data_IF_123817551143
#
_entry.id   IF_123817551143
#
_cell.length_a   1.000
_cell.length_b   1.000
_cell.length_c   1.000
_cell.angle_alpha   90.00
_cell.angle_beta   90.00
_cell.angle_gamma   90.00
#
_symmetry.space_group_name_H-M   'P 1'
#
loop_
_entity.id
_entity.type
_entity.pdbx_description
1 polymer ?
#
# COMPACT_ATOMS: atom_id res chain seq x y z
N UNK A 1 13.63 -0.99 -8.15
CA UNK A 1 12.33 -1.37 -8.62
C UNK A 1 11.49 -1.22 -8.02
N UNK A 2 10.45 -0.81 -7.64
CA UNK A 2 8.96 -0.84 -6.18
C UNK A 2 8.06 -1.40 -6.95
N UNK A 3 7.51 -2.28 -5.78
CA UNK A 3 6.25 -2.99 -5.84
C UNK A 3 5.30 -2.58 -4.75
N UNK A 4 4.38 -1.98 -5.11
CA UNK A 4 3.16 -1.35 -4.26
C UNK A 4 2.30 -1.89 -3.99
N UNK A 5 2.07 -2.57 -2.90
CA UNK A 5 1.15 -3.24 -2.27
C UNK A 5 -0.41 -2.46 -1.76
N UNK A 6 -1.64 -2.41 -2.56
CA UNK A 6 -2.29 -1.45 -2.61
C UNK A 6 -3.68 -2.82 -2.09
N UNK A 7 -4.61 -2.00 -1.11
CA UNK A 7 -5.72 -2.56 -0.65
C UNK A 7 -6.24 -1.94 0.63
N UNK A 8 -8.23 -2.08 1.01
CA UNK A 8 -8.03 -2.08 2.47
C UNK A 8 -7.28 -2.36 3.57
N UNK A 9 -7.40 -1.60 4.50
CA UNK A 9 -6.94 -1.99 5.79
C UNK A 9 -7.68 -3.40 6.31
N UNK A 10 -7.08 -4.12 6.76
CA UNK A 10 -6.75 -5.59 7.35
C UNK A 10 -6.80 -6.65 6.16
N UNK A 11 -6.73 -6.61 4.55
CA UNK A 11 -6.66 -7.07 3.76
C UNK A 11 -5.66 -8.14 3.47
N UNK A 12 -4.70 -7.94 4.57
CA UNK A 12 -3.54 -8.84 4.12
C UNK A 12 -2.26 -8.19 3.35
N UNK A 13 -2.03 -7.07 2.77
CA UNK A 13 -1.15 -6.11 2.50
C UNK A 13 0.67 -6.35 2.99
N UNK A 14 0.34 -6.27 4.66
CA UNK A 14 1.93 -6.28 5.27
C UNK A 14 2.09 -8.05 5.41
N UNK A 15 1.32 -8.92 5.60
CA UNK A 15 1.55 -10.25 5.54
C UNK A 15 1.71 -10.81 4.05
N UNK A 16 1.55 -10.18 2.81
CA UNK A 16 2.15 -10.43 1.51
C UNK A 16 3.58 -9.31 1.58
N UNK A 17 3.33 -8.28 1.77
CA UNK A 17 4.88 -7.72 1.68
C UNK A 17 6.11 -8.49 2.64
N UNK A 18 5.30 -9.11 3.77
CA UNK A 18 6.50 -10.06 4.58
C UNK A 18 7.09 -11.59 4.14
N UNK A 19 5.64 -12.29 3.08
CA UNK A 19 6.19 -13.31 2.40
C UNK A 19 6.79 -12.87 1.28
N UNK A 20 6.48 -11.77 0.49
CA UNK A 20 7.19 -11.17 -0.69
C UNK A 20 8.89 -10.74 -0.42
N UNK A 21 9.17 -10.51 0.79
CA UNK A 21 10.37 -10.34 0.85
C UNK A 21 11.17 -11.64 1.31
N UNK A 22 10.70 -12.39 2.17
CA UNK A 22 11.27 -13.79 2.19
C UNK A 22 11.93 -14.36 0.90
N UNK A 23 10.92 -14.35 -0.38
CA UNK A 23 11.00 -15.10 -1.40
C UNK A 23 12.02 -13.83 -2.45
N UNK A 24 11.97 -12.93 -2.73
CA UNK A 24 12.85 -12.09 -3.53
C UNK A 24 13.82 -11.59 -2.43
N UNK A 25 14.96 -12.48 -3.39
CA UNK A 25 16.79 -12.08 -3.47
C UNK A 25 16.70 -10.26 -3.35
N UNK A 26 17.60 -9.52 -2.46
CA UNK A 26 17.89 -8.45 -2.85
C UNK A 26 16.63 -7.20 -2.80
N UNK A 27 15.44 -7.53 -1.90
CA UNK A 27 14.35 -6.82 -1.40
C UNK A 27 14.65 -6.14 -0.53
N UNK A 28 14.15 -4.93 -0.17
CA UNK A 28 14.00 -4.20 0.91
C UNK A 28 12.46 -3.91 1.43
N UNK A 29 11.80 -3.80 2.48
CA UNK A 29 10.69 -3.79 2.83
C UNK A 29 10.62 -2.10 3.61
N UNK A 30 10.25 -1.35 2.40
CA UNK A 30 9.48 -0.21 3.18
C UNK A 30 8.23 0.09 3.79
N UNK A 31 7.76 0.82 5.24
CA UNK A 31 6.68 0.50 5.78
C UNK A 31 6.35 2.36 5.78
N UNK A 32 5.47 2.95 5.06
CA UNK A 32 5.25 3.99 4.94
C UNK A 32 4.33 4.99 6.18
N UNK A 33 4.16 3.84 6.81
CA UNK A 33 3.22 3.78 8.17
C UNK A 33 3.97 4.58 9.09
N UNK A 34 5.58 3.93 8.97
CA UNK A 34 5.96 3.80 10.30
C UNK A 34 6.59 6.03 10.64
N UNK A 35 6.41 6.46 9.15
CA UNK A 35 7.32 7.64 9.02
C UNK A 35 5.69 8.52 9.76
N UNK A 36 4.75 7.92 8.85
CA UNK A 36 3.02 8.45 9.92
C UNK A 36 2.86 8.50 10.82
N UNK A 37 3.33 7.79 11.51
CA UNK A 37 3.16 7.17 13.03
C UNK A 37 4.58 7.91 13.73
N UNK A 38 5.69 8.01 13.44
CA UNK A 38 6.64 9.23 13.78
C UNK A 38 6.50 10.80 13.43
N UNK A 39 5.70 10.94 12.37
CA UNK A 39 4.95 12.40 12.51
C UNK A 39 4.22 12.91 13.94
N UNK A 40 2.87 11.63 13.68
CA UNK A 40 2.00 11.90 14.65
C UNK A 40 2.39 12.17 16.41
N UNK A 41 3.80 11.12 16.58
CA UNK A 41 4.21 11.02 18.01
C UNK A 41 4.92 12.53 18.61
N UNK A 42 5.35 12.83 16.75
CA UNK A 42 6.74 14.08 17.68
C UNK A 42 5.91 15.59 17.42
N UNK A 43 4.92 15.50 16.58
CA UNK A 43 4.21 16.75 16.57
C UNK A 43 2.96 16.90 16.99
N UNK A 44 2.44 18.42 17.25
CA UNK A 44 1.24 18.49 18.00
C UNK A 44 0.31 18.68 16.63
N UNK A 45 -0.84 18.45 17.80
CA UNK A 45 -2.19 17.54 16.77
C UNK A 45 -1.94 18.75 15.95
N UNK A 46 -2.23 20.17 16.45
CA UNK A 46 -2.68 21.17 15.83
C UNK A 46 -1.87 21.51 13.87
N UNK A 47 -0.79 21.12 14.46
CA UNK A 47 -0.08 20.59 13.02
C UNK A 47 -0.32 19.47 11.98
N UNK A 48 -0.33 18.27 13.03
CA UNK A 48 -0.65 16.77 12.33
C UNK A 48 -1.98 16.22 12.53
N UNK A 49 -2.80 16.39 11.32
CA UNK A 49 -3.61 15.50 11.09
C UNK A 49 -4.11 14.06 11.60
N UNK A 50 -5.58 13.89 11.93
CA UNK A 50 -5.97 12.07 12.59
C UNK A 50 -5.52 11.48 11.53
N UNK A 51 -6.25 11.79 10.28
CA UNK A 51 -4.61 10.98 9.11
C UNK A 51 -3.62 11.60 8.81
N UNK A 52 -2.65 10.73 9.34
CA UNK A 52 -1.26 11.23 8.83
C UNK A 52 -1.07 11.28 7.29
N UNK A 53 -2.03 11.02 6.38
CA UNK A 53 -1.64 10.62 4.94
C UNK A 53 -2.43 12.26 4.75
N UNK A 54 -3.00 12.97 5.42
CA UNK A 54 -3.52 14.56 4.99
C UNK A 54 -2.81 15.26 5.13
N UNK A 55 -1.17 14.68 6.02
CA UNK A 55 -0.70 15.77 5.90
C UNK A 55 0.48 15.81 4.79
N UNK A 56 0.63 16.51 4.17
CA UNK A 56 1.60 17.08 3.38
C UNK A 56 3.31 16.68 3.39
N UNK A 57 3.61 17.26 3.87
CA UNK A 57 4.56 16.88 4.49
C UNK A 57 5.25 15.31 4.61
N UNK A 58 4.33 14.47 5.02
CA UNK A 58 4.41 12.67 5.25
C UNK A 58 4.17 12.52 3.59
N UNK A 59 3.03 12.82 2.79
CA UNK A 59 3.08 12.46 1.68
C UNK A 59 4.44 12.83 0.75
N UNK A 60 5.15 14.07 1.01
CA UNK A 60 6.37 14.67 0.23
C UNK A 60 7.64 13.99 0.79
N UNK A 61 7.96 13.30 1.89
CA UNK A 61 8.63 12.80 2.57
C UNK A 61 8.27 11.32 1.76
N UNK A 62 7.79 10.87 1.87
CA UNK A 62 7.15 9.53 1.44
C UNK A 62 7.81 9.29 0.08
N UNK A 63 7.31 10.07 -0.48
CA UNK A 63 7.73 10.08 -2.33
C UNK A 63 9.15 10.24 -2.14
N UNK A 64 9.80 11.25 -1.69
CA UNK A 64 10.90 11.38 -1.84
C UNK A 64 12.11 10.43 -0.98
N UNK A 65 12.05 9.53 0.04
CA UNK A 65 12.69 8.34 0.39
C UNK A 65 12.17 7.44 -0.64
N UNK A 66 11.12 6.85 -1.53
CA UNK A 66 11.00 6.22 -2.16
C UNK A 66 11.29 6.36 -3.71
N UNK A 67 11.82 7.50 -3.87
CA UNK A 67 12.70 8.06 -5.05
C UNK A 67 14.31 7.37 -5.01
N UNK A 68 14.27 8.31 -3.34
CA UNK A 68 15.81 7.18 -2.97
C UNK A 68 16.48 6.26 -3.08
N UNK A 69 15.31 5.29 -2.46
CA UNK A 69 15.79 4.00 -2.26
C UNK A 69 15.24 3.55 -4.05
N UNK A 70 14.57 3.89 -4.50
CA UNK A 70 14.58 3.21 -6.34
C UNK A 70 15.51 3.87 -6.91
N UNK A 71 16.04 4.82 -6.47
CA UNK A 71 17.53 5.92 -7.32
C UNK A 71 18.91 5.22 -7.08
N UNK A 72 18.99 4.78 -5.55
CA UNK A 72 20.31 4.97 -5.22
C UNK A 72 20.66 3.21 -4.74
N UNK A 73 19.69 2.41 -4.89
CA UNK A 73 19.64 1.21 -4.75
C UNK A 73 19.51 0.54 -5.58
N UNK A 74 20.15 -1.15 -5.82
CA UNK A 74 19.43 -1.85 -6.74
C UNK A 74 18.30 -3.18 -6.44
N UNK A 75 17.82 -2.52 -5.27
CA UNK A 75 17.12 -3.15 -4.51
C UNK A 75 15.69 -3.34 -5.21
N UNK A 76 14.89 -4.63 -5.06
CA UNK A 76 13.80 -4.45 -5.24
C UNK A 76 12.70 -3.97 -3.76
N UNK A 77 12.37 -2.78 -4.16
CA UNK A 77 11.06 -2.04 -2.65
C UNK A 77 10.14 -2.43 -2.56
N UNK A 78 9.91 -3.35 -1.79
CA UNK A 78 8.58 -3.82 -0.94
C UNK A 78 7.46 -2.61 -0.33
N UNK A 79 6.42 -2.23 -1.31
CA UNK A 79 5.80 -1.31 -0.20
C UNK A 79 4.42 -1.87 0.15
N UNK A 80 3.95 -2.08 1.57
CA UNK A 80 2.58 -2.19 1.69
C UNK A 80 2.18 -0.85 2.44
N UNK A 81 1.15 -0.38 1.55
CA UNK A 81 0.69 0.78 1.71
C UNK A 81 -1.46 1.09 1.43
N UNK A 82 -2.20 1.70 2.24
CA UNK A 82 -3.40 1.90 1.77
C UNK A 82 -3.45 3.07 0.95
N UNK A 83 -3.68 3.63 -0.35
CA UNK A 83 -3.63 4.88 -0.79
C UNK A 83 -4.89 4.40 -1.46
N UNK A 84 -6.23 5.60 -1.50
CA UNK A 84 -7.55 5.78 -2.17
C UNK A 84 -7.47 7.00 -2.27
N UNK A 85 -7.59 7.90 -1.73
CA UNK A 85 -7.51 9.28 -2.28
C UNK A 85 -6.61 9.44 -3.52
N UNK A 86 -7.74 10.27 -4.61
CA UNK A 86 -7.15 10.34 -5.94
C UNK A 86 -5.31 11.49 -5.76
N UNK A 87 -5.63 12.71 -4.90
CA UNK A 87 -4.56 13.23 -4.76
C UNK A 87 -3.14 12.44 -4.40
N UNK A 88 -3.75 11.69 -3.36
CA UNK A 88 -2.51 11.13 -2.19
C UNK A 88 -1.74 10.07 -3.47
N UNK A 89 -2.62 9.53 -3.96
CA UNK A 89 -1.83 8.47 -5.58
C UNK A 89 -1.26 9.22 -6.42
N UNK A 90 -1.95 10.65 -6.89
CA UNK A 90 -0.88 11.79 -7.47
C UNK A 90 0.31 12.23 -6.99
N UNK A 91 0.44 12.89 -5.79
CA UNK A 91 1.69 12.96 -5.25
C UNK A 91 2.27 12.15 -4.92
N UNK A 92 2.18 10.77 -4.60
CA UNK A 92 3.11 9.68 -4.54
C UNK A 92 2.98 8.41 -5.42
N UNK A 93 2.53 7.93 -6.42
CA UNK A 93 2.35 7.10 -7.54
C UNK A 93 2.74 7.75 -8.65
N UNK A 94 2.03 8.26 -8.67
CA UNK A 94 1.72 8.94 -10.11
C UNK A 94 3.13 9.70 -10.44
N UNK A 95 3.84 10.56 -9.51
CA UNK A 95 4.89 11.27 -9.72
C UNK A 95 5.74 10.23 -9.70
N UNK A 96 6.23 9.43 -8.99
CA UNK A 96 7.02 8.04 -9.21
C UNK A 96 7.09 7.62 -10.24
N UNK A 97 6.09 7.11 -10.91
CA UNK A 97 5.78 6.89 -12.26
C UNK A 97 6.28 7.63 -13.24
N UNK A 98 5.95 9.00 -13.34
CA UNK A 98 6.46 10.26 -14.29
C UNK A 98 7.94 10.50 -14.25
N UNK A 99 8.84 10.41 -13.03
CA UNK A 99 9.66 10.56 -12.40
C UNK A 99 10.67 8.87 -13.34
N UNK A 100 9.92 8.47 -14.11
CA UNK A 100 10.70 7.23 -14.68
C UNK A 100 10.95 5.93 -13.54
N UNK A 101 10.31 6.05 -12.77
CA UNK A 101 10.81 4.67 -11.80
C UNK A 101 10.05 3.57 -11.86
N UNK A 102 10.38 2.52 -11.77
CA UNK A 102 9.84 1.19 -12.68
C UNK A 102 9.39 0.70 -11.20
N UNK A 103 8.01 0.70 -11.04
CA UNK A 103 6.75 0.39 -10.32
C UNK A 103 5.83 -0.76 -10.52
N UNK A 104 5.60 -1.62 -9.60
CA UNK A 104 4.71 -2.54 -10.23
C UNK A 104 3.56 -2.76 -9.14
N UNK A 105 2.25 -2.22 -9.44
CA UNK A 105 1.22 -1.48 -8.84
C UNK A 105 -0.21 -2.71 -8.58
N UNK A 106 -0.41 -3.22 -7.31
CA UNK A 106 -0.94 -4.12 -6.94
C UNK A 106 -1.84 -3.80 -5.66
N UNK A 107 -3.54 -4.18 -6.03
CA UNK A 107 -4.44 -3.95 -5.44
C UNK A 107 -5.09 -5.63 -4.66
N UNK A 108 -4.77 -5.49 -3.59
CA UNK A 108 -5.62 -6.80 -2.52
C UNK A 108 -6.96 -6.22 -2.54
N UNK A 109 -7.79 -7.51 -2.79
CA UNK A 109 -9.17 -7.31 -2.61
C UNK A 109 -9.31 -8.47 -1.56
N UNK A 110 -10.30 -8.50 -1.16
CA UNK A 110 -11.42 -9.55 -0.33
C UNK A 110 -12.39 -8.91 0.22
N UNK A 111 -13.77 -10.04 -0.05
CA UNK A 111 -14.69 -10.02 0.70
C UNK A 111 -15.00 -8.82 1.79
N UNK A 112 -15.85 -7.76 1.90
CA UNK A 112 -15.77 -6.99 2.76
C UNK A 112 -16.12 -7.96 4.54
N UNK A 113 -17.09 -9.29 4.48
CA UNK A 113 -17.41 -9.74 5.63
C UNK A 113 -15.74 -10.83 5.94
N UNK A 114 -15.07 -11.02 4.93
CA UNK A 114 -13.69 -11.56 5.50
C UNK A 114 -12.84 -10.11 6.04
N UNK A 115 -12.87 -9.15 5.62
CA UNK A 115 -11.68 -7.64 5.96
C UNK A 115 -12.43 -7.60 7.30
N UNK A 116 -13.76 -7.77 7.58
CA UNK A 116 -14.07 -7.39 8.70
C UNK A 116 -14.13 -8.26 9.94
N UNK A 117 -14.03 -9.71 9.63
CA UNK A 117 -13.49 -11.12 10.01
C UNK A 117 -12.38 -10.80 10.89
N UNK A 118 -11.37 -10.69 9.89
CA UNK A 118 -9.91 -10.74 10.09
C UNK A 118 -9.08 -8.89 11.44
N UNK A 119 -10.16 -8.09 10.98
CA UNK A 119 -10.17 -7.11 11.60
C UNK A 119 -10.36 -7.46 13.41
N UNK A 120 -11.59 -7.94 13.44
CA UNK A 120 -12.25 -8.81 14.76
C UNK A 120 -11.49 -9.12 15.04
N UNK A 121 -10.15 -9.91 14.93
CA UNK A 121 -9.37 -11.27 14.98
C UNK A 121 -8.17 -10.81 15.48
N UNK A 122 -8.15 -9.06 15.11
CA UNK A 122 -6.72 -8.56 15.35
C UNK A 122 -6.68 -8.06 16.45
N UNK A 123 -5.41 -8.24 17.59
CA UNK A 123 -4.84 -8.05 18.89
C UNK A 123 -4.22 -6.71 19.01
N UNK A 124 -3.99 -6.15 19.32
CA UNK A 124 -3.42 -4.77 19.58
C UNK A 124 -3.16 -3.59 18.58
N UNK A 125 -4.04 -3.50 17.58
CA UNK A 125 -4.71 -2.65 17.02
C UNK A 125 -5.43 -2.08 16.58
N UNK A 126 -5.88 -0.71 16.82
CA UNK A 126 -6.66 0.39 16.42
C UNK A 126 -7.53 0.39 15.49
N UNK A 127 -8.59 -1.04 15.44
CA UNK A 127 -9.26 -1.57 14.27
C UNK A 127 -10.42 -0.70 14.11
N UNK A 128 -11.19 0.35 14.57
CA UNK A 128 -12.01 1.26 14.85
C UNK A 128 -11.68 2.06 13.41
N UNK A 129 -10.46 2.35 13.50
CA UNK A 129 -10.03 3.70 12.04
C UNK A 129 -10.50 3.03 10.87
N UNK A 130 -9.41 1.17 10.76
CA UNK A 130 -9.83 0.32 9.52
C UNK A 130 -11.20 0.04 9.23
N UNK A 131 -12.19 -0.16 10.30
CA UNK A 131 -13.42 -0.13 10.10
C UNK A 131 -13.70 0.85 10.06
N UNK A 132 -13.88 2.22 10.01
CA UNK A 132 -14.51 3.24 10.05
C UNK A 132 -14.40 3.73 8.46
N UNK A 133 -13.11 3.01 7.96
CA UNK A 133 -12.71 4.21 6.61
C UNK A 133 -12.53 2.78 4.97
N UNK A 134 -13.54 1.26 6.10
CA UNK A 134 -13.59 0.23 4.95
C UNK A 134 -14.42 0.05 3.51
N UNK A 135 -15.52 0.84 4.16
CA UNK A 135 -16.13 1.21 3.08
C UNK A 135 -16.03 2.40 2.15
N UNK A 136 -15.54 3.12 2.10
CA UNK A 136 -14.81 4.21 1.19
C UNK A 136 -13.68 3.68 0.47
N UNK A 137 -12.43 2.96 1.45
CA UNK A 137 -11.66 1.97 0.51
C UNK A 137 -12.28 1.37 -0.40
N UNK A 138 -12.79 0.12 -0.20
CA UNK A 138 -13.57 -0.83 -0.83
C UNK A 138 -14.12 -0.05 -2.27
N UNK A 139 -14.62 1.08 -1.59
CA UNK A 139 -15.53 1.64 -3.21
C UNK A 139 -14.47 2.26 -4.28
N UNK A 140 -13.62 2.95 -3.73
CA UNK A 140 -12.88 3.80 -4.46
C UNK A 140 -11.91 2.64 -5.23
N UNK A 141 -11.41 1.53 -4.65
CA UNK A 141 -10.86 0.41 -5.16
C UNK A 141 -11.74 -0.05 -6.28
N UNK A 142 -12.82 -0.62 -6.14
CA UNK A 142 -13.83 -1.40 -6.92
C UNK A 142 -14.46 -0.59 -8.17
N UNK A 143 -14.13 0.96 -7.89
CA UNK A 143 -14.33 1.52 -9.22
C UNK A 143 -13.12 1.58 -10.26
N UNK A 144 -12.16 0.76 -9.97
CA UNK A 144 -10.73 0.94 -10.54
C UNK A 144 -10.91 -0.73 -11.31
N UNK A 145 -11.08 -1.45 -10.73
CA UNK A 145 -10.66 -2.78 -10.99
C UNK A 145 -11.92 -3.94 -10.87
N UNK A 146 -12.06 -4.22 -12.79
CA UNK A 146 -13.19 -5.51 -12.73
C UNK A 146 -12.78 -6.44 -13.92
N UNK A 147 -11.45 -7.20 -13.45
CA UNK A 147 -11.29 -8.63 -14.12
C UNK A 147 -11.55 -9.92 -13.48
N UNK A 148 -12.66 -10.84 -13.56
CA UNK A 148 -12.64 -12.09 -13.93
C UNK A 148 -11.96 -12.92 -12.44
N UNK A 149 -12.91 -13.82 -12.17
CA UNK A 149 -13.15 -15.22 -11.48
C UNK A 149 -12.00 -16.16 -11.33
N UNK A 150 -12.01 -16.57 -10.41
CA UNK A 150 -11.77 -18.06 -9.65
C UNK A 150 -10.86 -17.95 -8.89
N UNK A 151 -10.93 -18.72 -7.43
CA UNK A 151 -10.59 -19.28 -6.02
C UNK A 151 -8.91 -19.44 -5.58
N UNK A 152 -9.92 -19.56 -4.63
CA UNK A 152 -8.68 -20.65 -3.07
C UNK A 152 -7.76 -19.70 -2.39
N UNK A 153 -7.49 -18.43 -2.15
CA UNK A 153 -7.56 -17.37 -0.84
C UNK A 153 -8.89 -16.46 -0.55
N UNK A 154 -9.13 -16.05 0.44
CA UNK A 154 -10.26 -15.48 0.37
C UNK A 154 -9.43 -14.00 0.07
N UNK A 155 -8.94 -13.84 -0.77
CA UNK A 155 -7.99 -11.93 -1.16
C UNK A 155 -7.15 -12.98 -2.15
N UNK A 156 -8.04 -11.79 -3.56
CA UNK A 156 -7.76 -11.69 -4.78
C UNK A 156 -6.40 -10.48 -4.51
N UNK A 157 -5.28 -10.77 -5.84
CA UNK A 157 -4.29 -9.37 -6.13
C UNK A 157 -4.79 -9.56 -7.41
N UNK A 158 -4.65 -8.02 -7.61
CA UNK A 158 -4.93 -7.18 -8.95
C UNK A 158 -3.75 -6.77 -9.07
N UNK A 159 -3.66 -7.04 -10.62
CA UNK A 159 -2.28 -5.60 -11.12
C UNK A 159 -3.10 -4.68 -11.94
N UNK A 160 -2.64 -3.50 -11.47
CA UNK A 160 -3.26 -1.92 -11.97
C UNK A 160 -2.55 -1.28 -12.72
N UNK A 161 -1.30 -1.33 -12.61
CA UNK A 161 -0.29 -0.83 -13.26
C UNK A 161 1.33 -1.39 -13.15
N UNK A 162 1.46 -1.67 -14.60
CA UNK A 162 2.95 -2.20 -14.76
C UNK A 162 3.60 -0.91 -15.50
N UNK A 163 4.85 -0.96 -14.77
CA UNK A 163 6.08 0.09 -15.95
C UNK A 163 6.77 -0.91 -16.75
N UNK A 164 6.92 -2.88 -16.58
CA UNK A 164 7.92 -4.05 -16.85
C UNK A 164 6.97 -4.79 -17.20
N UNK A 165 7.55 -4.94 -18.44
CA UNK A 165 7.28 -6.29 -19.15
C UNK A 165 7.26 -7.43 -18.65
N UNK A 166 8.29 -7.34 -17.55
CA UNK A 166 9.00 -8.76 -17.42
C UNK A 166 8.63 -9.21 -15.75
N UNK A 167 8.12 -8.82 -15.55
CA UNK A 167 7.59 -9.00 -13.59
C UNK A 167 6.58 -9.58 -13.93
N UNK A 168 6.76 -11.20 -13.28
CA UNK A 168 5.30 -11.61 -13.09
C UNK A 168 4.90 -12.01 -11.87
N UNK A 169 3.86 -11.46 -11.21
CA UNK A 169 3.21 -11.83 -9.57
C UNK A 169 3.23 -12.90 -9.17
N UNK A 170 3.00 -13.60 -10.24
CA UNK A 170 2.29 -15.17 -10.45
C UNK A 170 3.59 -16.44 -10.19
N UNK A 171 4.94 -15.88 -10.52
CA UNK A 171 5.69 -16.89 -10.27
C UNK A 171 6.52 -16.58 -9.02
N UNK A 172 6.33 -15.34 -8.14
CA UNK A 172 6.62 -14.92 -7.00
C UNK A 172 6.24 -15.69 -5.79
#
# INVERSE_FOLDING_TARGET
MIIWLNGPFGVGKTTLANILHKRIENSYLYDPELLGDFLQHQLPQTVCPEDFQDYSVWRQSTYKILFDLATKTDKIIIIPMTIYKKEYYQEIIQRLIEDKILLEHYILLADKTTIVERLDNRVNEDNIWAKRHLDVCLYSMKIKIRLGDVDADRTEVHQIKSTTSDFDFRRV
#
